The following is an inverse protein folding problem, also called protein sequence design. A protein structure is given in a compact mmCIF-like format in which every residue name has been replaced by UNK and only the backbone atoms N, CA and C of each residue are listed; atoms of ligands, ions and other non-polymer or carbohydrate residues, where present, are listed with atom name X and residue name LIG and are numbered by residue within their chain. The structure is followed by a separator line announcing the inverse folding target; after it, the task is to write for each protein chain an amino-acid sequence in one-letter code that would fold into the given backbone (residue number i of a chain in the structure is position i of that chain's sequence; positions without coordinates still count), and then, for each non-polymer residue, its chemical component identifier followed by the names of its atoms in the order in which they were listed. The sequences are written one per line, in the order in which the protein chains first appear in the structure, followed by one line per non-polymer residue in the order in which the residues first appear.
data_IF_275414700083
#
_entry.id   IF_275414700083
#
_cell.length_a   1.000
_cell.length_b   1.000
_cell.length_c   1.000
_cell.angle_alpha   90.00
_cell.angle_beta   90.00
_cell.angle_gamma   90.00
#
_symmetry.space_group_name_H-M   'P 1'
#
loop_
_entity.id
_entity.type
_entity.pdbx_description
1 polymer ?
#
# COMPACT_ATOMS: atom_id res chain seq x y z
N UNK A 1 -1.17 28.54 -0.05
CA UNK A 1 -0.80 27.81 -1.25
C UNK A 1 -0.04 26.96 -1.80
N UNK A 2 1.29 26.92 -0.58
CA UNK A 2 2.12 25.94 -0.05
C UNK A 2 1.68 24.97 0.84
N UNK A 3 0.47 25.27 1.68
CA UNK A 3 0.17 23.98 2.10
C UNK A 3 -0.61 23.22 1.60
N UNK A 4 -1.03 23.15 0.33
CA UNK A 4 -1.75 22.62 -0.59
C UNK A 4 -1.02 21.72 -1.32
N UNK A 5 0.07 21.90 -1.80
CA UNK A 5 1.73 21.72 -2.06
C UNK A 5 1.79 20.56 -1.17
N UNK A 6 2.27 20.86 0.21
CA UNK A 6 2.39 19.88 1.14
C UNK A 6 1.29 18.77 1.35
N UNK A 7 0.46 19.03 1.28
CA UNK A 7 -0.91 18.02 1.64
C UNK A 7 -0.93 17.34 0.54
N UNK A 8 -1.09 17.41 -0.81
CA UNK A 8 -0.90 16.76 -2.17
C UNK A 8 0.50 15.36 -1.99
N UNK A 9 1.92 16.21 -1.93
CA UNK A 9 3.21 15.46 -1.62
C UNK A 9 2.57 14.28 -0.48
N UNK A 10 2.03 15.12 0.83
CA UNK A 10 2.26 13.37 1.54
C UNK A 10 1.57 12.40 0.61
N UNK A 11 0.65 12.93 0.20
CA UNK A 11 -0.60 11.87 -0.80
C UNK A 11 0.35 10.89 -1.10
N UNK A 12 1.03 11.74 -1.66
CA UNK A 12 2.20 10.83 -2.88
C UNK A 12 3.32 9.69 -2.34
N UNK A 13 3.19 10.14 -1.53
CA UNK A 13 4.76 9.33 -0.13
C UNK A 13 3.26 8.39 0.03
N UNK A 14 2.53 8.82 0.87
CA UNK A 14 1.54 7.50 1.17
C UNK A 14 1.00 6.83 0.15
N UNK A 15 0.63 6.90 -1.01
CA UNK A 15 0.30 5.70 -2.02
C UNK A 15 1.61 5.38 -2.86
N UNK A 16 2.32 5.66 -2.45
CA UNK A 16 3.62 4.83 -3.38
C UNK A 16 3.68 4.01 -2.31
N UNK A 17 4.10 4.29 -0.71
CA UNK A 17 3.89 3.03 0.22
C UNK A 17 3.26 1.86 0.03
N UNK A 18 1.76 2.67 0.37
CA UNK A 18 0.35 1.54 -0.13
C UNK A 18 0.95 0.46 -1.16
N UNK A 19 1.38 0.80 -3.01
CA UNK A 19 1.85 0.41 -3.59
C UNK A 19 2.41 -0.81 -3.22
N UNK A 20 4.01 -0.30 -2.92
CA UNK A 20 5.05 -1.29 -2.48
C UNK A 20 4.79 -2.31 -1.59
N UNK A 21 3.74 -2.01 -0.75
CA UNK A 21 3.19 -2.93 0.20
C UNK A 21 2.64 -3.97 -0.71
N UNK A 22 1.61 -3.13 -1.46
CA UNK A 22 0.50 -4.48 -2.17
C UNK A 22 1.72 -4.95 -3.47
N UNK A 23 2.70 -4.36 -4.32
CA UNK A 23 3.02 -5.06 -4.75
C UNK A 23 4.46 -6.52 -4.03
N UNK A 24 4.76 -6.10 -2.82
CA UNK A 24 5.04 -7.53 -1.96
C UNK A 24 4.33 -8.63 -1.75
N UNK A 25 2.96 -8.03 -1.31
CA UNK A 25 1.88 -8.48 -1.35
C UNK A 25 1.61 -10.05 -2.52
N UNK A 26 1.53 -9.53 -3.47
CA UNK A 26 1.37 -10.40 -5.05
C UNK A 26 3.07 -10.83 -5.26
N UNK A 27 3.85 -10.29 -5.04
CA UNK A 27 5.28 -11.19 -5.10
C UNK A 27 5.20 -12.36 -4.39
N UNK A 28 4.82 -12.30 -3.00
CA UNK A 28 4.62 -13.58 -2.09
C UNK A 28 3.11 -14.29 -1.78
N UNK A 29 2.69 -13.61 -3.22
CA UNK A 29 1.25 -14.83 -2.83
C UNK A 29 1.20 -16.21 -2.37
N UNK A 30 2.34 -16.83 -3.21
CA UNK A 30 3.05 -18.49 -3.05
C UNK A 30 3.90 -18.74 -1.84
N UNK A 31 4.17 -17.85 -1.14
CA UNK A 31 5.31 -18.02 -0.43
C UNK A 31 4.78 -18.78 1.21
N UNK A 32 4.86 -20.04 1.05
CA UNK A 32 4.57 -20.64 2.33
C UNK A 32 5.96 -21.28 3.36
N UNK A 33 6.81 -20.33 2.61
CA UNK A 33 8.60 -20.83 3.66
C UNK A 33 9.23 -19.49 4.03
N UNK A 34 9.68 -19.62 5.43
CA UNK A 34 10.71 -18.99 5.24
C UNK A 34 11.74 -18.77 4.68
N UNK A 35 12.45 -17.61 5.39
CA UNK A 35 14.21 -17.47 4.17
C UNK A 35 15.30 -18.71 4.66
N UNK A 36 15.26 -19.18 6.12
CA UNK A 36 15.37 -20.56 6.46
C UNK A 36 14.33 -21.72 6.49
N UNK A 37 13.64 -22.19 5.47
CA UNK A 37 12.55 -23.42 5.55
C UNK A 37 11.79 -23.88 6.23
N UNK A 38 11.65 -23.04 6.62
CA UNK A 38 10.36 -23.07 8.24
C UNK A 38 9.43 -22.79 7.38
N UNK A 39 8.09 -23.53 7.32
CA UNK A 39 6.85 -23.57 7.12
C UNK A 39 6.26 -22.40 8.05
N UNK A 40 6.48 -21.22 7.27
CA UNK A 40 5.34 -20.40 7.77
C UNK A 40 4.99 -19.56 6.91
N UNK A 41 3.31 -19.57 6.35
CA UNK A 41 2.98 -18.94 4.99
C UNK A 41 2.63 -17.23 5.34
N UNK A 42 3.55 -16.57 4.46
CA UNK A 42 3.56 -15.13 4.33
C UNK A 42 1.96 -14.63 4.47
N UNK A 43 1.40 -13.79 5.54
CA UNK A 43 0.22 -12.82 5.73
C UNK A 43 0.26 -11.68 4.85
N UNK A 44 -0.92 -11.49 4.28
CA UNK A 44 -1.08 -9.97 3.55
C UNK A 44 -0.75 -9.24 4.46
N UNK A 45 -0.34 -8.03 4.21
CA UNK A 45 -0.43 -6.40 4.57
C UNK A 45 -0.73 -5.54 4.07
N UNK A 46 -0.91 -4.90 5.07
CA UNK A 46 -1.77 -3.22 4.71
C UNK A 46 -1.43 -2.29 5.15
N UNK A 47 -1.58 -0.60 4.52
CA UNK A 47 -1.38 0.39 5.43
C UNK A 47 -2.11 0.83 5.77
N UNK A 48 -2.07 1.59 7.02
CA UNK A 48 -3.06 2.48 7.96
C UNK A 48 -2.57 3.76 7.60
N UNK A 49 -3.67 4.80 7.17
CA UNK A 49 -3.21 6.06 6.90
C UNK A 49 -3.39 6.70 8.00
N UNK A 50 -3.30 7.80 8.26
CA UNK A 50 -3.88 8.63 9.60
C UNK A 50 -3.16 10.27 8.95
N UNK A 51 -4.09 10.95 9.67
CA UNK A 51 -3.52 12.66 9.13
C UNK A 51 -2.71 13.04 10.04
N UNK A 52 -2.29 14.27 9.15
CA UNK A 52 -1.25 15.12 9.63
C UNK A 52 0.46 14.50 9.18
N UNK A 53 1.36 15.38 9.32
CA UNK A 53 2.75 15.52 8.64
C UNK A 53 3.40 14.99 10.43
N UNK A 54 3.62 14.10 10.91
CA UNK A 54 4.57 14.12 12.23
C UNK A 54 5.99 14.75 11.86
N UNK A 55 6.61 14.33 10.56
CA UNK A 55 7.94 15.18 9.96
C UNK A 55 7.99 16.31 10.09
N UNK A 56 7.15 16.73 9.58
CA UNK A 56 7.00 18.57 9.31
C UNK A 56 5.95 18.76 10.90
N UNK A 57 6.21 18.59 11.58
CA UNK A 57 4.98 19.26 12.78
C UNK A 57 4.11 19.49 12.58
N UNK A 58 3.17 18.70 11.28
CA UNK A 58 1.95 19.66 10.39
C UNK A 58 0.86 18.68 10.80
N UNK A 59 -0.31 19.12 11.44
CA UNK A 59 -1.86 18.50 11.46
C UNK A 59 -2.13 18.13 9.96
N UNK A 60 -1.92 18.53 9.48
CA UNK A 60 -2.70 18.63 7.80
C UNK A 60 -1.38 17.73 6.89
N UNK A 61 -2.08 17.41 5.68
CA UNK A 61 -1.25 16.08 5.18
C UNK A 61 -1.82 14.66 5.86
N UNK A 62 -1.26 13.41 4.99
CA UNK A 62 -1.70 12.53 5.76
C UNK A 62 -0.09 11.76 5.51
N UNK A 63 0.02 10.66 6.22
CA UNK A 63 0.79 9.45 6.93
C UNK A 63 0.56 8.22 7.07
N UNK A 64 1.66 7.29 6.64
CA UNK A 64 1.52 6.23 7.18
C UNK A 64 2.16 5.49 8.16
N UNK A 65 0.59 5.10 9.66
CA UNK A 65 0.71 5.84 10.79
C UNK A 65 1.43 4.05 11.08
N UNK A 66 1.05 3.09 10.01
CA UNK A 66 1.76 1.78 10.60
C UNK A 66 1.50 0.92 9.15
N UNK A 67 2.25 -0.27 9.31
CA UNK A 67 2.04 -1.49 8.14
C UNK A 67 1.56 -2.46 8.73
N UNK A 68 -0.05 -2.86 8.89
CA UNK A 68 -0.22 -3.98 9.91
C UNK A 68 -0.29 -5.58 9.07
N UNK A 69 -0.33 -6.39 9.48
CA UNK A 69 -0.52 -7.86 8.86
C UNK A 69 -1.73 -8.17 9.42
N UNK A 70 -2.50 -8.72 7.86
CA UNK A 70 -4.01 -9.66 8.03
C UNK A 70 -4.05 -10.67 8.89
N UNK A 71 -4.50 -10.85 10.24
CA UNK A 71 -4.66 -11.90 10.96
C UNK A 71 -5.88 -12.74 10.44
N UNK A 72 -6.35 -12.11 9.21
CA UNK A 72 -7.46 -13.04 8.70
C UNK A 72 -7.31 -14.60 7.98
N UNK A 73 -7.92 -15.64 8.05
CA UNK A 73 -7.82 -16.40 7.49
C UNK A 73 -7.12 -17.23 5.82
N UNK A 74 -5.83 -17.75 6.62
CA UNK A 74 -5.30 -18.22 5.46
C UNK A 74 -5.97 -18.82 4.53
N UNK A 75 -5.33 -19.23 3.19
CA UNK A 75 -6.29 -19.79 2.24
C UNK A 75 -5.97 -21.24 1.90
N UNK A 76 -6.42 -22.29 2.63
CA UNK A 76 -6.10 -23.79 2.16
C UNK A 76 -6.22 -24.36 0.97
N UNK A 77 -5.14 -25.18 0.16
CA UNK A 77 -5.00 -25.60 -1.12
C UNK A 77 -5.07 -27.39 -0.79
N UNK A 78 -5.69 -28.04 -1.42
CA UNK A 78 -5.37 -29.40 -1.47
C UNK A 78 -4.34 -29.93 -2.36
N UNK A 79 -3.73 -30.21 -1.63
CA UNK A 79 -1.72 -31.03 -1.98
C UNK A 79 -1.58 -31.87 -0.86
N UNK A 80 -1.98 -33.08 -1.06
CA UNK A 80 -2.08 -34.11 -0.19
C UNK A 80 -0.44 -34.51 -0.03
N UNK A 81 0.12 -34.84 -1.48
CA UNK A 81 1.77 -35.03 -1.66
C UNK A 81 2.58 -34.07 -1.05
N UNK A 82 2.32 -33.25 -0.17
CA UNK A 82 2.95 -31.70 0.25
C UNK A 82 3.53 -32.66 1.48
N UNK A 83 4.88 -31.51 1.73
CA UNK A 83 5.66 -32.38 3.13
C UNK A 83 4.97 -31.27 4.79
N UNK A 84 4.23 -30.54 4.06
CA UNK A 84 3.69 -29.17 4.76
C UNK A 84 2.29 -29.64 4.89
N UNK A 85 1.53 -30.73 4.05
CA UNK A 85 0.05 -30.57 4.13
C UNK A 85 -0.60 -31.59 5.53
N UNK A 86 -1.59 -30.74 6.19
CA UNK A 86 -2.23 -31.46 6.68
C UNK A 86 -3.06 -32.46 6.81
N UNK A 87 -3.44 -33.44 8.55
CA UNK A 87 -3.86 -34.96 8.28
C UNK A 87 -5.34 -34.74 6.78
N UNK A 88 -5.79 -34.02 6.56
CA UNK A 88 -6.99 -33.81 5.82
C UNK A 88 -6.47 -33.00 4.09
N UNK A 89 -4.91 -33.12 4.13
CA UNK A 89 -4.40 -33.07 2.53
C UNK A 89 -4.37 -31.89 1.97
N UNK A 90 -4.55 -30.69 3.07
CA UNK A 90 -4.82 -29.33 2.65
C UNK A 90 -2.95 -28.74 3.40
N UNK A 91 -2.59 -27.50 2.26
CA UNK A 91 -1.59 -27.12 2.75
C UNK A 91 -2.39 -25.32 2.86
N UNK A 92 -1.95 -24.66 4.21
CA UNK A 92 -2.51 -23.43 3.99
C UNK A 92 -0.99 -22.16 3.55
N UNK A 93 -2.25 -21.19 2.20
CA UNK A 93 -1.15 -20.60 1.51
C UNK A 93 -1.34 -19.28 2.03
N UNK A 94 -0.57 -18.02 2.02
CA UNK A 94 -0.80 -16.35 1.98
C UNK A 94 -2.71 -16.08 1.37
N UNK A 95 -2.87 -15.23 2.34
CA UNK A 95 -3.88 -14.75 2.55
C UNK A 95 -4.40 -13.71 1.27
N UNK A 96 -3.72 -13.54 0.20
CA UNK A 96 -3.66 -13.08 -0.74
C UNK A 96 -4.38 -13.21 -2.06
N UNK A 97 -5.33 -12.17 -2.38
CA UNK A 97 -5.66 -12.34 -3.60
C UNK A 97 -5.39 -11.13 -4.55
N UNK A 98 -5.13 -11.89 -6.02
CA UNK A 98 -4.03 -11.60 -6.55
C UNK A 98 -5.05 -10.29 -7.41
N UNK A 99 -6.86 -10.44 -7.06
CA UNK A 99 -7.37 -9.67 -8.16
C UNK A 99 -7.88 -8.66 -7.11
N UNK A 100 -7.88 -8.69 -5.60
CA UNK A 100 -8.37 -7.63 -5.06
C UNK A 100 -6.90 -6.60 -4.66
N UNK A 101 -5.67 -7.13 -4.67
CA UNK A 101 -4.43 -6.26 -4.74
C UNK A 101 -4.41 -5.64 -6.02
N UNK A 102 -4.89 -6.27 -7.25
CA UNK A 102 -4.66 -5.53 -8.31
C UNK A 102 -5.95 -4.22 -8.63
N UNK A 103 -6.75 -4.79 -7.76
CA UNK A 103 -7.89 -3.51 -7.53
C UNK A 103 -7.42 -3.09 -6.42
N UNK A 104 -6.95 -2.70 -5.30
CA UNK A 104 -6.49 -2.06 -4.96
C UNK A 104 -5.19 -1.14 -5.19
N UNK A 105 -4.23 -1.60 -5.87
CA UNK A 105 -3.35 -0.91 -7.08
C UNK A 105 -3.88 -0.31 -7.68
N UNK A 106 -4.65 -0.27 -8.73
CA UNK A 106 -5.04 0.57 -9.77
C UNK A 106 -6.04 1.96 -8.69
N UNK A 107 -6.53 1.41 -7.45
CA UNK A 107 -7.20 3.00 -6.85
C UNK A 107 -5.94 3.94 -6.06
N UNK A 108 -5.10 2.80 -5.61
CA UNK A 108 -3.51 3.60 -5.26
C UNK A 108 -2.77 4.21 -6.34
N UNK A 109 -3.09 4.05 -7.53
CA UNK A 109 -2.44 4.54 -8.77
C UNK A 109 -3.42 6.11 -9.02
N UNK A 110 -4.51 5.50 -9.00
CA UNK A 110 -5.72 6.60 -9.52
C UNK A 110 -5.18 7.96 -8.46
N UNK A 111 -5.14 7.20 -7.37
CA UNK A 111 -5.02 8.21 -6.56
C UNK A 111 -3.48 9.11 -6.24
N UNK A 112 -2.50 8.27 -6.65
CA UNK A 112 -1.38 9.29 -7.07
C UNK A 112 -1.67 10.39 -8.13
N UNK A 113 -2.48 10.16 -9.24
CA UNK A 113 -2.36 10.48 -10.05
C UNK A 113 -3.10 11.78 -10.18
N UNK A 114 -4.12 11.23 -9.41
CA UNK A 114 -5.19 12.59 -8.92
C UNK A 114 -4.06 13.67 -8.03
N UNK A 115 -3.35 13.15 -7.18
CA UNK A 115 -2.41 13.82 -6.29
C UNK A 115 -1.75 15.05 -7.21
N UNK A 116 -1.24 14.15 -8.57
CA UNK A 116 -0.15 14.90 -9.30
C UNK A 116 -0.70 15.58 -9.89
N UNK A 117 -1.93 15.55 -10.67
CA UNK A 117 -2.69 16.81 -11.37
C UNK A 117 -3.25 18.11 -10.45
N UNK A 118 -3.35 17.61 -9.13
CA UNK A 118 -3.68 19.24 -8.42
C UNK A 118 -2.45 19.47 -8.18
N UNK A 119 -1.01 19.05 -7.92
CA UNK A 119 0.06 19.89 -7.53
C UNK A 119 0.28 20.83 -8.92
N UNK A 120 0.24 19.95 -9.84
CA UNK A 120 0.20 21.07 -11.57
C UNK A 120 -0.87 21.74 -11.39
N UNK A 121 -2.13 21.55 -11.14
CA UNK A 121 -2.91 22.78 -11.15
C UNK A 121 -2.25 24.29 -9.77
N UNK A 122 -2.22 23.26 -8.63
CA UNK A 122 -1.62 25.10 -7.83
C UNK A 122 -0.08 25.42 -8.31
N UNK A 123 0.78 24.35 -8.63
CA UNK A 123 1.61 25.85 -9.79
C UNK A 123 1.32 26.25 -11.04
N UNK A 124 0.11 26.07 -11.30
CA UNK A 124 -0.33 26.88 -12.36
C UNK A 124 -0.93 28.14 -11.69
N UNK A 125 -1.59 28.12 -10.50
CA UNK A 125 -2.45 28.86 -10.01
C UNK A 125 -1.16 30.09 -9.32
N UNK A 126 -0.02 29.39 -8.96
CA UNK A 126 1.04 30.52 -7.87
C UNK A 126 1.40 30.99 -9.31
N UNK A 127 1.70 30.23 -10.46
CA UNK A 127 2.32 30.95 -11.45
C UNK A 127 1.29 31.97 -12.04
N UNK A 128 0.27 32.20 -12.20
CA UNK A 128 -0.50 33.54 -12.29
C UNK A 128 -0.62 34.30 -11.92
N UNK A 129 -0.80 33.31 -10.24
CA UNK A 129 -0.53 34.73 -9.24
C UNK A 129 0.36 35.65 -9.67
N UNK A 130 1.81 35.02 -9.09
CA UNK A 130 2.90 36.23 -9.72
C UNK A 130 3.29 36.91 -10.96
N UNK A 131 2.15 35.99 -12.07
CA UNK A 131 2.42 37.77 -13.28
C UNK A 131 1.39 38.56 -13.07
N UNK A 132 0.48 38.30 -11.95
CA UNK A 132 -0.52 39.71 -11.91
C UNK A 132 -0.28 40.41 -10.87
N UNK A 133 1.29 40.14 -10.00
CA UNK A 133 2.16 40.94 -9.22
C UNK A 133 2.74 41.20 -9.53
N UNK A 134 3.31 41.27 -10.93
CA UNK A 134 4.31 41.84 -11.93
C UNK A 134 3.88 42.67 -12.50
#
# INVERSE_FOLDING_TARGET
MYGALDISTSALVAQRTRLTVIAANVANKDAILKARGEYEPYRRRFVVFATGDPARGSAQGVHVASIQIDQGRLTPKYQPGSPFADADGYVEYPNVDSVVEQMNALEALRAYEANITAIEATKSMISVALQILA
#
